data_IF_433653044973
#
_entry.id   IF_433653044973
#
_cell.length_a   1.000
_cell.length_b   1.000
_cell.length_c   1.000
_cell.angle_alpha   90.00
_cell.angle_beta   90.00
_cell.angle_gamma   90.00
#
_symmetry.space_group_name_H-M   'P 1'
#
loop_
_entity.id
_entity.type
_entity.pdbx_description
1 polymer ?
#
# COMPACT_ATOMS: atom_id res chain seq x y z
N UNK A 1 -10.56 15.97 14.04
CA UNK A 1 -11.08 16.57 12.23
C UNK A 1 -11.43 15.23 11.69
N UNK A 2 -12.45 15.56 11.18
CA UNK A 2 -13.35 14.53 10.42
C UNK A 2 -12.82 13.71 9.51
N UNK A 3 -12.17 12.71 9.40
CA UNK A 3 -11.90 12.41 8.03
C UNK A 3 -12.80 12.68 6.66
N UNK A 4 -12.49 13.54 5.84
CA UNK A 4 -13.20 13.73 4.69
C UNK A 4 -12.96 12.83 3.72
N UNK A 5 -13.90 12.12 3.19
CA UNK A 5 -13.87 11.27 2.28
C UNK A 5 -14.22 11.51 0.69
N UNK A 6 -14.33 10.83 -0.33
CA UNK A 6 -14.75 11.57 -1.53
C UNK A 6 -16.42 10.33 -1.44
N UNK A 7 -17.08 10.76 -1.87
CA UNK A 7 -18.35 9.91 -2.15
C UNK A 7 -18.26 9.04 -3.07
N UNK A 8 -18.54 7.84 -2.50
CA UNK A 8 -18.07 6.54 -3.76
C UNK A 8 -19.23 6.82 -4.76
N UNK A 9 -18.48 6.79 -6.28
CA UNK A 9 -18.66 7.22 -7.58
C UNK A 9 -18.92 5.97 -8.35
N UNK A 10 -19.96 5.57 -8.71
CA UNK A 10 -18.76 4.56 -9.76
C UNK A 10 -18.13 4.18 -10.43
N UNK A 11 -17.62 5.64 -10.74
CA UNK A 11 -16.41 6.15 -11.70
C UNK A 11 -15.20 5.95 -10.58
N UNK A 12 -15.37 5.96 -9.25
CA UNK A 12 -13.96 5.80 -8.04
C UNK A 12 -14.22 4.36 -7.88
N UNK A 13 -15.26 3.50 -7.68
CA UNK A 13 -15.12 2.17 -7.56
C UNK A 13 -14.50 1.48 -8.39
N UNK A 14 -14.79 1.59 -10.08
CA UNK A 14 -14.25 1.06 -11.32
C UNK A 14 -12.57 1.54 -11.05
N UNK A 15 -11.92 2.71 -11.38
CA UNK A 15 -10.73 3.12 -10.73
C UNK A 15 -10.09 2.16 -9.82
N UNK A 16 -10.74 1.95 -8.91
CA UNK A 16 -10.44 1.26 -7.53
C UNK A 16 -10.24 -0.15 -8.60
N UNK A 17 -11.15 -0.44 -8.76
CA UNK A 17 -10.87 -2.23 -9.36
C UNK A 17 -9.95 -2.47 -10.52
N UNK A 18 -9.86 -1.24 -11.16
CA UNK A 18 -8.54 -1.37 -12.20
C UNK A 18 -7.21 -1.28 -11.70
N UNK A 19 -7.28 -0.57 -10.35
CA UNK A 19 -5.70 -0.93 -9.46
C UNK A 19 -5.41 -1.91 -9.14
N UNK A 20 -6.68 -2.44 -8.24
CA UNK A 20 -6.17 -3.92 -7.96
C UNK A 20 -6.61 -5.23 -8.89
N UNK A 21 -6.63 -4.84 -10.58
CA UNK A 21 -6.60 -5.88 -11.31
C UNK A 21 -5.15 -5.51 -11.50
N UNK A 22 -4.92 -3.79 -11.78
CA UNK A 22 -3.16 -3.79 -12.24
C UNK A 22 -2.25 -4.70 -10.80
N UNK A 23 -2.60 -4.77 -9.59
CA UNK A 23 -1.93 -5.32 -8.49
C UNK A 23 -1.74 -7.26 -9.08
N UNK A 24 -2.46 -7.79 -9.61
CA UNK A 24 -2.48 -8.90 -10.03
C UNK A 24 -1.17 -9.36 -11.19
N UNK A 25 -1.20 -8.14 -11.73
CA UNK A 25 0.13 -7.88 -13.22
C UNK A 25 1.27 -7.70 -12.31
N UNK A 26 1.14 -6.48 -11.52
CA UNK A 26 3.07 -6.41 -10.76
C UNK A 26 3.11 -7.23 -9.74
N UNK A 27 2.36 -8.17 -9.03
CA UNK A 27 2.22 -9.26 -8.20
C UNK A 27 3.62 -10.41 -9.34
N UNK A 28 3.11 -10.10 -10.66
CA UNK A 28 3.59 -11.40 -11.55
C UNK A 28 5.21 -10.90 -11.87
N UNK A 29 5.50 -9.80 -11.84
CA UNK A 29 6.75 -8.83 -12.12
C UNK A 29 7.64 -9.15 -10.92
N UNK A 30 7.46 -9.70 -10.33
CA UNK A 30 7.94 -8.92 -8.95
C UNK A 30 9.38 -9.95 -9.02
N UNK A 31 10.40 -9.19 -8.49
CA UNK A 31 11.83 -9.67 -8.86
C UNK A 31 12.01 -10.55 -7.22
N UNK A 32 12.81 -11.66 -8.06
CA UNK A 32 12.78 -12.28 -7.12
C UNK A 32 14.43 -12.78 -6.53
N UNK A 33 15.17 -11.72 -5.78
CA UNK A 33 16.22 -11.53 -5.59
C UNK A 33 16.72 -12.92 -4.41
N UNK A 34 17.95 -13.08 -4.23
CA UNK A 34 18.12 -14.21 -3.54
C UNK A 34 17.95 -14.15 -2.16
N UNK A 35 17.67 -12.98 -1.89
CA UNK A 35 17.39 -12.81 -0.52
C UNK A 35 15.96 -12.35 -0.04
N UNK A 36 15.44 -11.48 -1.02
CA UNK A 36 14.08 -11.53 -0.83
C UNK A 36 13.48 -11.25 -2.26
N UNK A 37 11.87 -11.10 -1.61
CA UNK A 37 10.67 -11.06 -3.26
C UNK A 37 10.68 -9.92 -3.26
N UNK A 38 10.95 -8.78 -3.62
CA UNK A 38 10.41 -7.38 -4.35
C UNK A 38 9.36 -7.12 -4.92
N UNK A 39 7.63 -6.84 -4.62
CA UNK A 39 6.93 -6.55 -5.43
C UNK A 39 6.82 -5.05 -5.51
N UNK A 40 6.41 -4.56 -6.87
CA UNK A 40 6.04 -3.41 -7.03
C UNK A 40 4.42 -3.50 -6.57
N UNK A 41 3.41 -3.79 -6.36
CA UNK A 41 2.47 -3.90 -5.72
C UNK A 41 2.07 -2.70 -5.07
N UNK A 42 3.02 -2.39 -4.16
CA UNK A 42 2.91 -1.27 -3.49
C UNK A 42 2.39 0.26 -4.51
N UNK A 43 2.85 0.56 -5.48
CA UNK A 43 2.49 1.51 -6.58
C UNK A 43 0.89 1.23 -6.52
N UNK A 44 0.20 0.66 -7.01
CA UNK A 44 -1.49 0.86 -6.95
C UNK A 44 -1.86 0.79 -5.87
N UNK A 45 -1.42 0.02 -4.57
CA UNK A 45 -1.93 0.50 -3.19
C UNK A 45 -2.10 2.40 -2.53
N UNK A 46 -0.43 2.67 -3.42
CA UNK A 46 -0.30 4.01 -2.61
C UNK A 46 -1.40 4.85 -3.45
N UNK A 47 -1.33 4.55 -5.02
CA UNK A 47 -2.84 5.19 -5.72
C UNK A 47 -3.86 5.09 -5.87
N UNK A 48 -4.64 3.86 -4.64
CA UNK A 48 -5.95 3.67 -3.87
C UNK A 48 -5.96 4.53 -2.73
N UNK A 49 -4.80 4.35 -1.87
CA UNK A 49 -4.67 5.19 -0.78
C UNK A 49 -5.08 7.05 -1.38
N UNK A 50 -4.57 7.31 -2.56
CA UNK A 50 -4.71 9.10 -2.93
C UNK A 50 -5.49 8.81 -3.44
N UNK A 51 -6.28 8.18 -4.13
CA UNK A 51 -7.54 8.43 -4.55
C UNK A 51 -8.88 7.80 -3.47
N UNK A 52 -9.20 7.31 -3.03
CA UNK A 52 -9.81 7.25 -2.44
C UNK A 52 -9.87 7.00 -0.63
N UNK A 53 -9.22 7.61 -0.13
CA UNK A 53 -9.10 8.28 1.00
C UNK A 53 -8.90 7.50 2.34
N UNK A 54 -8.61 7.10 3.49
CA UNK A 54 -8.05 6.35 4.38
C UNK A 54 -9.20 5.27 4.92
N UNK A 55 -10.56 5.72 5.01
CA UNK A 55 -11.07 4.08 4.93
C UNK A 55 -11.64 3.70 3.70
N UNK A 56 -11.66 4.06 2.58
CA UNK A 56 -12.49 3.24 1.22
C UNK A 56 -10.82 2.56 1.01
N UNK A 57 -9.71 3.25 1.08
CA UNK A 57 -8.48 2.44 0.67
C UNK A 57 -8.02 0.96 1.78
N UNK A 58 -8.06 1.82 3.08
CA UNK A 58 -8.43 0.04 3.76
C UNK A 58 -9.33 -0.79 3.68
N UNK A 59 -10.69 -0.06 3.30
CA UNK A 59 -11.71 -1.75 2.74
C UNK A 59 -11.20 -2.02 1.35
N UNK A 60 -10.86 -1.56 0.36
CA UNK A 60 -10.54 -1.82 -0.53
C UNK A 60 -9.22 -2.77 -1.11
N UNK A 61 -7.97 -2.92 -0.01
CA UNK A 61 -7.39 -3.21 0.06
C UNK A 61 -6.54 -4.54 1.37
N UNK A 62 -8.13 -4.86 2.29
CA UNK A 62 -8.19 -5.80 2.86
C UNK A 62 -9.03 -6.35 2.36
N UNK A 63 -10.50 -6.18 1.26
CA UNK A 63 -10.70 -6.77 0.52
C UNK A 63 -10.38 -7.57 -0.32
N UNK A 64 -9.58 -6.99 -1.00
CA UNK A 64 -8.45 -7.28 -2.10
C UNK A 64 -7.72 -8.65 -1.77
N UNK A 65 -7.29 -8.22 -0.44
CA UNK A 65 -6.21 -9.49 0.33
C UNK A 65 -7.29 -10.62 0.16
N UNK A 66 -8.35 -10.93 0.85
CA UNK A 66 -9.16 -12.26 0.02
C UNK A 66 -9.06 -12.58 -1.35
N UNK A 67 -9.69 -11.39 -2.05
CA UNK A 67 -9.59 -12.02 -2.95
C UNK A 67 -8.38 -12.45 -4.18
N UNK A 68 -7.32 -11.35 -4.34
CA UNK A 68 -5.93 -12.31 -4.12
C UNK A 68 -5.51 -13.16 -4.05
N UNK A 69 -5.56 -13.53 -2.62
CA UNK A 69 -5.52 -14.52 -2.31
C UNK A 69 -6.11 -15.99 -3.03
N UNK A 70 -7.59 -15.80 -3.07
CA UNK A 70 -7.99 -16.91 -3.94
C UNK A 70 -7.45 -17.11 -5.16
N UNK A 71 -7.64 -16.03 -6.14
CA UNK A 71 -6.93 -16.08 -7.66
C UNK A 71 -5.41 -16.78 -7.39
N UNK A 72 -4.88 -16.74 -6.30
CA UNK A 72 -3.09 -17.11 -6.28
C UNK A 72 -3.40 -18.75 -5.98
N UNK A 73 -4.42 -19.43 -6.06
CA UNK A 73 -4.85 -20.74 -5.86
C UNK A 73 -4.53 -20.75 -4.50
N UNK A 74 -4.84 -19.66 -3.24
CA UNK A 74 -5.09 -20.15 -2.35
C UNK A 74 -4.67 -21.65 -1.32
N UNK A 75 -3.40 -21.62 -0.66
CA UNK A 75 -2.80 -22.51 0.55
C UNK A 75 -3.64 -22.26 1.86
N UNK A 76 -2.99 -21.52 2.02
CA UNK A 76 -3.46 -21.35 3.67
C UNK A 76 -4.02 -20.33 3.75
N UNK A 77 -5.17 -19.49 3.77
CA UNK A 77 -5.94 -18.16 4.34
C UNK A 77 -5.60 -18.38 6.35
N UNK A 78 -5.02 -16.96 6.26
CA UNK A 78 -4.64 -16.28 7.64
C UNK A 78 -5.52 -14.87 7.46
N UNK A 79 -6.67 -15.18 8.20
CA UNK A 79 -7.91 -14.28 8.55
C UNK A 79 -7.34 -12.98 9.02
N UNK A 80 -6.28 -12.43 9.56
CA UNK A 80 -5.82 -11.82 10.32
C UNK A 80 -4.43 -10.85 8.99
N UNK A 81 -3.68 -11.54 7.80
CA UNK A 81 -3.67 -10.78 6.72
C UNK A 81 -4.61 -9.59 6.22
N UNK A 82 -6.00 -10.04 5.72
CA UNK A 82 -6.71 -8.43 5.17
C UNK A 82 -6.85 -7.27 6.36
N UNK A 83 -6.86 -7.97 8.15
CA UNK A 83 -6.75 -6.60 8.51
C UNK A 83 -5.25 -6.07 8.46
N UNK A 84 -4.42 -6.71 8.30
CA UNK A 84 -2.87 -5.81 8.05
C UNK A 84 -2.86 -5.04 6.43
N UNK A 85 -3.19 -5.43 5.56
CA UNK A 85 -3.77 -4.93 4.48
C UNK A 85 -4.89 -3.86 4.63
N UNK A 86 -6.01 -4.13 5.71
CA UNK A 86 -6.87 -2.74 5.35
C UNK A 86 -6.28 -1.71 6.40
N UNK A 87 -5.12 -2.11 7.32
CA UNK A 87 -4.79 -1.21 8.20
C UNK A 87 -3.34 -0.54 7.08
N UNK A 88 -2.45 -1.61 5.87
CA UNK A 88 -1.61 -0.25 5.45
C UNK A 88 -2.75 0.30 4.21
N UNK A 89 -3.80 0.36 4.16
CA UNK A 89 -4.75 1.30 2.79
C UNK A 89 -5.17 2.32 3.72
N UNK A 90 -5.35 1.95 5.43
CA UNK A 90 -5.65 3.27 5.96
C UNK A 90 -4.76 4.05 6.28
N UNK A 91 -3.09 4.12 6.19
CA UNK A 91 -2.40 4.84 6.29
C UNK A 91 -1.78 5.50 5.18
N UNK A 92 -1.90 4.48 3.84
CA UNK A 92 -1.66 4.93 2.21
C UNK A 92 -2.84 6.21 2.23
N UNK A 93 -3.72 6.11 1.97
CA UNK A 93 -4.91 7.11 2.44
C UNK A 93 -4.95 7.81 3.28
N UNK A 94 -4.57 8.04 4.64
CA UNK A 94 -4.05 8.57 5.64
C UNK A 94 -3.23 9.96 5.22
N UNK A 95 -2.12 9.41 5.01
CA UNK A 95 -0.91 10.22 4.26
C UNK A 95 -0.78 11.19 2.78
N UNK A 96 -1.30 10.31 1.98
CA UNK A 96 -1.80 10.73 0.81
C UNK A 96 -3.01 11.10 0.24
N UNK A 97 -3.90 11.16 0.93
CA UNK A 97 -5.18 11.22 0.32
C UNK A 97 -5.89 13.01 -0.20
N UNK A 98 -5.27 12.84 -1.33
CA UNK A 98 -5.81 14.63 -2.10
C UNK A 98 -4.39 15.40 -1.66
N UNK A 99 -3.09 15.04 -1.29
CA UNK A 99 -2.16 15.91 -1.18
C UNK A 99 -1.49 15.85 -2.23
N UNK A 100 -0.63 16.95 -2.93
CA UNK A 100 -0.43 17.15 -4.24
C UNK A 100 1.26 17.48 -3.81
N UNK A 101 2.13 16.49 -3.97
CA UNK A 101 3.14 16.23 -4.29
C UNK A 101 4.28 16.83 -5.13
N UNK A 102 5.86 17.38 -4.68
CA UNK A 102 6.49 18.02 -5.94
C UNK A 102 7.77 17.61 -5.76
N UNK A 103 8.34 16.86 -6.69
CA UNK A 103 9.79 16.24 -6.56
C UNK A 103 10.36 17.15 -6.29
N UNK A 104 10.47 18.37 -6.60
CA UNK A 104 11.34 19.00 -6.36
C UNK A 104 11.37 20.07 -4.70
N UNK A 105 10.55 19.44 -3.77
CA UNK A 105 10.25 19.92 -2.60
C UNK A 105 10.52 19.22 -1.35
N UNK A 106 12.02 19.59 -1.03
CA UNK A 106 13.01 18.52 0.14
C UNK A 106 11.41 18.43 1.12
N UNK A 107 10.54 19.07 1.56
CA UNK A 107 9.60 19.01 2.22
C UNK A 107 8.90 17.73 2.03
N UNK A 108 8.69 17.43 0.50
CA UNK A 108 7.60 16.25 0.01
C UNK A 108 8.81 15.24 0.06
N UNK A 109 9.78 15.26 0.16
CA UNK A 109 10.29 13.56 0.36
C UNK A 109 11.19 13.58 1.89
N UNK A 110 11.04 14.02 3.28
CA UNK A 110 10.83 14.11 4.18
C UNK A 110 9.54 13.62 4.48
N UNK A 111 8.41 13.94 4.04
CA UNK A 111 7.11 13.76 4.46
C UNK A 111 6.91 12.13 3.58
N UNK A 112 6.81 11.78 2.36
CA UNK A 112 7.03 10.82 2.00
C UNK A 112 7.96 10.11 2.93
N UNK A 113 9.17 9.67 3.32
CA UNK A 113 10.11 9.46 4.10
C UNK A 113 8.87 8.89 5.26
N UNK A 114 8.80 9.87 6.28
CA UNK A 114 7.93 9.85 7.54
C UNK A 114 6.52 8.85 7.18
N UNK A 115 5.88 8.84 5.82
CA UNK A 115 5.08 8.39 5.92
C UNK A 115 4.88 6.74 5.76
N UNK A 116 6.15 6.44 4.41
CA UNK A 116 6.48 5.40 4.28
C UNK A 116 6.91 4.43 5.13
N UNK A 117 7.72 5.12 6.54
CA UNK A 117 8.33 4.45 7.92
C UNK A 117 6.93 4.16 8.74
N UNK A 118 6.42 4.97 8.63
CA UNK A 118 5.15 4.19 9.29
C UNK A 118 3.83 3.42 8.81
N UNK A 119 3.99 3.54 7.43
CA UNK A 119 3.19 2.68 6.73
C UNK A 119 3.80 1.26 6.67
N UNK A 120 5.50 0.82 6.38
CA UNK A 120 5.96 -0.43 6.52
C UNK A 120 6.39 -0.26 8.07
N UNK A 121 6.52 0.67 9.18
CA UNK A 121 6.85 0.16 10.15
C UNK A 121 5.61 -0.41 11.14
N UNK A 122 4.47 0.05 11.27
CA UNK A 122 3.36 -0.88 11.34
C UNK A 122 2.82 -1.91 10.84
N UNK A 123 2.76 -1.73 9.53
CA UNK A 123 2.16 -2.87 8.67
C UNK A 123 3.21 -4.20 8.39
N UNK A 124 4.09 -3.98 8.10
CA UNK A 124 5.60 -4.98 7.59
C UNK A 124 6.37 -5.32 8.48
N UNK A 125 6.44 -4.48 9.75
CA UNK A 125 7.40 -4.63 10.86
C UNK A 125 7.04 -4.99 12.38
N UNK A 126 5.53 -4.59 12.06
CA UNK A 126 5.02 -4.76 13.43
C UNK A 126 3.84 -5.78 12.95
N UNK A 127 2.88 -5.70 12.64
CA UNK A 127 1.41 -6.22 12.55
C UNK A 127 2.04 -7.74 11.48
N UNK A 128 2.67 -7.69 10.61
CA UNK A 128 2.88 -9.18 9.93
C UNK A 128 3.79 -10.28 10.97
N UNK A 129 4.56 -9.91 11.49
CA UNK A 129 5.26 -10.30 12.95
C UNK A 129 4.16 -11.05 13.75
N UNK A 130 4.00 -10.04 14.50
CA UNK A 130 2.99 -10.24 15.23
C UNK A 130 1.62 -10.87 15.00
N UNK A 131 1.19 -11.28 13.84
CA UNK A 131 0.34 -12.42 12.79
C UNK A 131 0.97 -13.54 12.87
N UNK A 132 2.61 -13.60 12.23
CA UNK A 132 3.15 -15.12 12.34
C UNK A 132 3.07 -15.85 13.73
N UNK A 133 3.65 -14.72 14.70
CA UNK A 133 3.58 -15.40 16.08
C UNK A 133 2.89 -16.04 16.91
N UNK A 134 1.65 -15.18 16.08
CA UNK A 134 0.23 -15.97 16.96
C UNK A 134 -0.31 -17.35 15.74
N UNK A 135 -0.27 -17.09 14.50
CA UNK A 135 -0.47 -18.15 13.48
C UNK A 135 0.11 -19.53 13.62
N UNK A 136 1.55 -18.83 13.93
CA UNK A 136 2.63 -20.28 13.48
C UNK A 136 3.41 -20.61 14.69
N UNK A 137 3.33 -20.30 15.78
CA UNK A 137 4.18 -19.88 17.10
C UNK A 137 5.37 -20.38 16.90
N UNK A 138 6.17 -19.42 16.11
CA UNK A 138 7.36 -18.85 15.77
C UNK A 138 8.34 -17.97 16.69
N UNK A 139 9.25 -17.79 16.68
CA UNK A 139 9.82 -17.00 17.47
C UNK A 139 9.99 -15.77 16.67
N UNK A 140 10.06 -14.69 17.70
CA UNK A 140 9.83 -13.09 17.29
C UNK A 140 11.47 -13.08 16.68
N UNK A 141 12.34 -13.44 17.16
CA UNK A 141 13.53 -13.31 16.84
C UNK A 141 14.23 -13.92 15.33
N UNK A 142 13.28 -14.98 14.89
CA UNK A 142 13.35 -15.50 13.64
C UNK A 142 12.56 -14.93 12.77
N UNK A 143 11.42 -14.48 12.81
CA UNK A 143 10.76 -13.47 12.08
C UNK A 143 11.12 -11.96 11.98
N UNK A 144 12.32 -11.49 12.80
CA UNK A 144 13.23 -10.14 12.59
C UNK A 144 14.61 -10.45 12.09
N UNK A 145 14.86 -11.76 11.86
CA UNK A 145 16.17 -11.71 11.68
C UNK A 145 16.02 -11.72 9.96
N UNK A 146 14.86 -12.27 9.51
CA UNK A 146 14.53 -12.78 8.46
C UNK A 146 13.84 -11.24 7.65
N UNK A 147 13.19 -10.50 8.19
CA UNK A 147 13.06 -9.14 7.96
C UNK A 147 13.72 -7.82 7.70
N UNK A 148 15.07 -8.57 8.01
CA UNK A 148 16.13 -7.18 8.06
C UNK A 148 16.44 -7.15 6.50
N UNK A 149 16.25 -8.12 5.39
CA UNK A 149 16.47 -7.42 3.81
C UNK A 149 14.95 -7.01 3.52
N UNK A 150 13.93 -6.95 4.21
CA UNK A 150 12.85 -6.16 3.82
C UNK A 150 13.13 -4.69 4.35
N UNK A 151 14.30 -3.99 4.72
CA UNK A 151 14.94 -3.11 4.92
C UNK A 151 15.43 -2.39 3.66
N UNK A 152 15.39 -3.05 2.83
CA UNK A 152 15.83 -2.28 1.29
C UNK A 152 14.55 -1.99 0.44
N UNK A 153 13.41 -2.47 1.18
CA UNK A 153 12.29 -1.96 0.68
C UNK A 153 11.65 -0.89 0.85
N UNK A 154 12.31 -0.64 2.35
CA UNK A 154 11.86 1.20 2.21
C UNK A 154 12.64 2.50 1.30
N UNK A 155 13.77 2.11 1.07
CA UNK A 155 14.47 3.32 0.49
C UNK A 155 13.83 3.24 -0.91
N UNK A 156 13.12 2.05 -1.33
CA UNK A 156 12.98 1.94 -2.93
C UNK A 156 11.37 2.65 -3.12
N UNK A 157 10.82 1.74 -1.89
CA UNK A 157 9.06 2.78 -1.58
C UNK A 157 9.11 4.30 -2.01
N UNK A 158 10.11 5.14 -1.29
CA UNK A 158 10.29 6.14 -0.94
C UNK A 158 10.55 6.94 -2.24
N UNK A 159 11.00 6.48 -3.27
CA UNK A 159 12.09 7.07 -4.13
C UNK A 159 10.72 6.63 -5.60
N UNK A 160 10.61 5.79 -5.90
CA UNK A 160 9.80 5.35 -6.29
C UNK A 160 8.13 6.02 -6.22
N UNK A 161 7.89 6.68 -5.00
CA UNK A 161 6.43 7.11 -4.61
C UNK A 161 6.96 8.51 -4.97
N UNK A 162 8.06 8.86 -4.84
CA UNK A 162 8.22 10.32 -5.40
C UNK A 162 8.42 10.86 -6.76
N UNK A 163 8.98 9.80 -7.67
CA UNK A 163 8.81 9.66 -8.99
C UNK A 163 7.95 9.77 -9.91
N UNK A 164 6.63 8.98 -9.21
CA UNK A 164 5.57 8.44 -9.69
C UNK A 164 4.73 9.29 -9.54
N UNK A 165 4.17 9.80 -8.26
CA UNK A 165 3.25 10.04 -7.71
C UNK A 165 2.78 11.72 -8.45
N UNK A 166 3.98 12.63 -8.17
CA UNK A 166 4.16 13.81 -8.64
C UNK A 166 3.25 13.87 -10.17
N UNK A 167 4.44 12.95 -11.14
CA UNK A 167 3.98 12.62 -12.17
C UNK A 167 2.65 12.42 -13.07
N UNK A 168 2.06 11.62 -11.81
CA UNK A 168 0.68 11.00 -12.21
C UNK A 168 0.04 11.82 -11.53
N UNK A 169 -0.13 12.68 -10.56
CA UNK A 169 -0.63 13.77 -10.12
C UNK A 169 -0.76 15.06 -11.33
N UNK A 170 -0.13 14.96 -11.91
CA UNK A 170 0.11 16.16 -12.97
C UNK A 170 -0.58 15.67 -14.39
N UNK A 171 -1.27 14.45 -14.65
CA UNK A 171 -2.20 13.94 -15.34
C UNK A 171 -3.30 14.15 -15.01
N UNK A 172 -4.47 15.38 -16.28
CA UNK A 172 -5.77 15.90 -15.64
C UNK A 172 -6.79 14.30 -15.60
N UNK A 173 -6.62 13.47 -15.87
CA UNK A 173 -8.03 12.26 -15.55
C UNK A 173 -7.08 11.80 -14.10
N UNK A 174 -6.41 11.77 -14.19
CA UNK A 174 -5.80 11.54 -12.61
C UNK A 174 -6.10 12.50 -11.54
N UNK A 175 -6.11 13.71 -12.05
CA UNK A 175 -6.64 15.33 -11.17
C UNK A 175 -8.11 14.72 -10.81
N UNK A 176 -8.59 14.44 -11.63
CA UNK A 176 -10.42 14.84 -11.59
C UNK A 176 -10.87 13.52 -10.13
N UNK A 177 -10.18 12.73 -9.71
CA UNK A 177 -10.34 11.86 -8.15
C UNK A 177 -10.01 12.61 -7.47
N UNK A 178 -8.44 13.99 -7.71
CA UNK A 178 -8.40 14.36 -6.07
C UNK A 178 -8.73 15.80 -6.30
N UNK A 179 -9.64 16.72 -7.47
CA UNK A 179 -10.55 17.92 -7.01
C UNK A 179 -11.75 17.36 -6.98
N UNK A 180 -11.95 17.74 -5.75
CA UNK A 180 -14.03 17.65 -5.46
C UNK A 180 -14.80 17.75 -6.85
N UNK A 181 -15.73 16.90 -7.18
CA UNK A 181 -16.79 17.23 -7.67
C UNK A 181 -17.76 17.78 -6.26
#
# INVERSE_FOLDING_TARGET
>A
MLLKQNKLSVSLISMIAFLLALDLILVKFSLHGFLAMFSLSFIDRTLIGTIAGPIFSGVALGFWNIVSFFLSGGKQFIIWFPLVQAVQGFFYGLFFYKRKLSTSSKKDWLYVTFATLIILGSTTFLLTPIVLHFYYNMPFLTLYTTRLVKLIEIPVHIIITMLLLPRLQSIKEFQKFLTKR
#
